data_IF_290601721900
#
_entry.id   IF_290601721900
#
_cell.length_a   1.000
_cell.length_b   1.000
_cell.length_c   1.000
_cell.angle_alpha   90.00
_cell.angle_beta   90.00
_cell.angle_gamma   90.00
#
_symmetry.space_group_name_H-M   'P 1'
#
loop_
_entity.id
_entity.type
_entity.pdbx_description
1 polymer ?
#
# COMPACT_ATOMS: atom_id res chain seq x y z
N UNK A 1 20.41 -32.67 21.51
CA UNK A 1 19.75 -33.51 22.38
C UNK A 1 19.58 -32.41 23.57
N UNK A 2 18.25 -31.59 23.81
CA UNK A 2 18.13 -30.75 24.74
C UNK A 2 16.87 -31.32 25.17
N UNK A 3 16.07 -32.06 25.95
CA UNK A 3 15.17 -32.14 26.35
C UNK A 3 15.21 -31.45 27.57
N UNK A 4 13.61 -30.47 28.12
CA UNK A 4 13.66 -29.93 29.19
C UNK A 4 12.45 -28.48 29.06
N UNK A 5 11.56 -29.10 29.58
CA UNK A 5 10.10 -28.79 30.27
C UNK A 5 9.37 -27.66 29.68
N UNK A 6 7.91 -28.13 28.96
CA UNK A 6 6.60 -27.21 28.61
C UNK A 6 6.20 -26.80 30.15
N UNK A 7 5.93 -25.51 30.63
CA UNK A 7 4.67 -25.19 31.13
C UNK A 7 5.40 -24.10 31.95
N UNK A 8 6.31 -23.21 32.26
CA UNK A 8 6.47 -22.11 33.12
C UNK A 8 5.86 -21.02 32.65
N UNK A 9 4.87 -20.34 33.52
CA UNK A 9 4.20 -19.36 33.68
C UNK A 9 5.31 -17.95 33.38
N UNK A 10 5.13 -17.19 32.94
CA UNK A 10 6.30 -16.22 32.96
C UNK A 10 6.45 -15.08 33.48
N UNK A 11 6.34 -15.14 34.74
CA UNK A 11 6.29 -13.72 35.94
C UNK A 11 6.63 -12.70 35.44
N UNK A 12 6.22 -11.63 34.70
CA UNK A 12 6.67 -10.53 34.33
C UNK A 12 6.82 -9.77 35.80
N UNK A 13 8.20 -9.38 36.52
CA UNK A 13 8.28 -8.22 36.90
C UNK A 13 7.69 -6.62 37.23
N UNK A 14 8.00 -6.32 38.65
CA UNK A 14 6.68 -5.00 38.10
C UNK A 14 7.66 -3.84 37.48
N UNK A 15 9.18 -4.10 37.41
CA UNK A 15 10.02 -3.35 36.62
C UNK A 15 9.94 -3.80 35.41
N UNK A 16 10.00 -5.35 34.76
CA UNK A 16 9.39 -5.41 33.33
C UNK A 16 8.50 -4.89 32.54
N UNK A 17 7.43 -4.60 33.32
CA UNK A 17 6.50 -3.71 33.29
C UNK A 17 6.28 -2.35 33.29
N UNK A 18 6.88 -1.77 34.17
CA UNK A 18 7.60 -0.43 33.31
C UNK A 18 8.22 0.19 32.98
N UNK A 19 8.96 -0.90 32.70
CA UNK A 19 10.50 -0.90 31.43
C UNK A 19 9.38 -1.10 29.78
N UNK A 20 8.49 -2.10 29.62
CA UNK A 20 7.56 -2.34 28.51
C UNK A 20 6.68 -1.01 28.75
N UNK A 21 5.87 -0.54 29.75
CA UNK A 21 5.89 0.52 29.58
C UNK A 21 6.00 2.06 29.13
N UNK A 22 7.51 2.31 29.51
CA UNK A 22 8.40 3.42 28.98
C UNK A 22 8.41 3.55 27.81
N UNK A 23 9.00 1.93 26.73
CA UNK A 23 9.51 1.83 25.95
C UNK A 23 8.05 2.09 24.61
N UNK A 24 6.65 1.74 25.32
CA UNK A 24 5.81 2.00 24.64
C UNK A 24 5.23 3.52 24.46
N UNK A 25 5.85 4.19 25.79
CA UNK A 25 5.55 5.53 25.88
C UNK A 25 6.83 6.24 24.74
N UNK A 26 7.79 6.48 24.94
CA UNK A 26 8.76 6.50 23.92
C UNK A 26 8.39 6.35 22.57
N UNK A 27 7.97 4.84 22.04
CA UNK A 27 7.66 4.70 21.03
C UNK A 27 6.42 5.67 20.26
N UNK A 28 5.29 6.02 21.22
CA UNK A 28 4.48 6.73 20.73
C UNK A 28 5.07 8.19 20.64
N UNK A 29 5.50 8.53 21.56
CA UNK A 29 6.52 10.28 21.52
C UNK A 29 6.79 10.35 20.14
N UNK A 30 7.99 9.05 19.83
CA UNK A 30 9.13 9.42 18.67
C UNK A 30 7.78 9.72 17.21
N UNK A 31 6.57 8.54 17.29
CA UNK A 31 5.70 8.30 16.70
C UNK A 31 5.09 10.01 16.60
N UNK A 32 4.68 10.34 17.57
CA UNK A 32 4.19 11.92 17.33
C UNK A 32 5.11 12.82 16.79
N UNK A 33 6.44 12.72 16.80
CA UNK A 33 7.12 13.64 16.90
C UNK A 33 7.32 13.20 15.11
N UNK A 34 7.55 12.32 15.05
CA UNK A 34 7.64 12.10 13.03
C UNK A 34 6.11 12.05 12.30
N UNK A 35 5.15 12.26 12.94
CA UNK A 35 3.95 12.93 12.75
C UNK A 35 3.43 14.55 12.49
N UNK A 36 4.18 15.33 13.39
CA UNK A 36 4.08 16.73 13.63
C UNK A 36 5.31 17.57 13.13
N UNK A 37 6.50 16.95 12.26
CA UNK A 37 7.56 18.13 11.99
C UNK A 37 7.96 18.28 10.76
N UNK A 38 6.82 17.75 9.69
CA UNK A 38 7.46 17.85 8.28
C UNK A 38 7.72 19.90 7.92
N UNK A 39 9.16 19.97 7.63
CA UNK A 39 9.20 20.92 7.52
C UNK A 39 9.07 21.18 5.37
N UNK A 40 8.84 21.82 5.43
CA UNK A 40 8.21 22.11 3.35
C UNK A 40 9.53 22.01 2.95
N UNK A 41 10.07 21.53 1.43
CA UNK A 41 11.09 21.11 1.31
C UNK A 41 11.15 22.44 0.30
N UNK A 42 12.14 23.64 0.65
CA UNK A 42 12.24 24.82 -0.05
C UNK A 42 13.35 24.55 -1.44
N UNK A 43 13.03 23.01 -2.01
CA UNK A 43 12.95 22.98 -3.36
C UNK A 43 12.34 23.87 -4.45
N UNK A 44 12.27 24.54 -5.01
CA UNK A 44 11.41 25.04 -5.95
C UNK A 44 11.28 23.74 -7.41
N UNK A 45 12.19 23.66 -8.10
CA UNK A 45 12.21 23.26 -9.39
C UNK A 45 12.65 21.46 -8.92
N UNK A 46 12.27 20.21 -9.57
CA UNK A 46 11.90 19.00 -9.62
C UNK A 46 12.42 18.27 -11.06
N UNK A 47 13.33 17.63 -11.23
CA UNK A 47 14.26 16.98 -12.08
C UNK A 47 13.20 15.67 -12.26
N UNK A 48 11.54 15.52 -12.76
CA UNK A 48 10.70 14.72 -12.50
C UNK A 48 11.08 13.86 -13.91
N UNK A 49 12.02 12.56 -13.56
CA UNK A 49 11.79 11.54 -14.06
C UNK A 49 10.62 10.34 -14.06
N UNK A 50 9.96 10.71 -12.97
CA UNK A 50 8.59 9.90 -12.83
C UNK A 50 7.70 10.87 -13.26
N UNK A 51 6.67 10.36 -13.88
CA UNK A 51 5.38 10.84 -15.01
C UNK A 51 4.56 11.68 -13.63
N UNK A 52 4.10 12.60 -14.48
CA UNK A 52 3.23 13.53 -13.22
C UNK A 52 1.72 12.51 -13.50
N UNK A 53 1.45 11.35 -13.17
CA UNK A 53 0.47 10.83 -13.27
C UNK A 53 -0.20 10.37 -11.93
N UNK A 54 -1.00 10.63 -11.44
CA UNK A 54 -1.82 9.84 -9.99
C UNK A 54 -2.87 8.76 -10.86
N UNK A 55 -2.41 7.45 -9.87
CA UNK A 55 -3.61 6.93 -10.00
C UNK A 55 -4.35 6.33 -9.12
N UNK A 56 -5.76 5.90 -8.64
CA UNK A 56 -6.49 5.56 -7.52
C UNK A 56 -7.62 4.50 -8.06
N UNK A 57 -7.74 3.44 -7.79
CA UNK A 57 -8.95 2.83 -8.06
C UNK A 57 -9.88 2.69 -6.48
N UNK A 58 -11.15 2.29 -7.51
CA UNK A 58 -12.31 1.81 -6.26
C UNK A 58 -13.00 1.23 -7.24
N UNK A 59 -14.38 0.81 -6.51
CA UNK A 59 -15.07 -0.51 -7.24
C UNK A 59 -16.26 0.30 -8.15
N UNK A 60 -16.25 1.78 -8.11
CA UNK A 60 -16.95 2.59 -8.76
C UNK A 60 -16.71 3.90 -8.61
N UNK A 61 -17.22 4.89 -9.80
CA UNK A 61 -16.72 6.09 -10.09
C UNK A 61 -17.63 6.62 -8.89
N UNK A 62 -18.59 6.51 -8.49
CA UNK A 62 -19.60 6.89 -7.77
C UNK A 62 -19.12 6.66 -5.91
N UNK A 63 -18.30 7.57 -5.43
CA UNK A 63 -17.37 7.68 -4.37
C UNK A 63 -18.46 8.14 -3.12
N UNK A 64 -18.47 7.06 -2.29
CA UNK A 64 -18.87 7.24 -0.67
C UNK A 64 -18.48 8.78 -0.74
N UNK A 65 -19.23 9.96 0.80
CA UNK A 65 -19.20 11.31 0.07
C UNK A 65 -17.68 11.49 0.71
N UNK A 66 -16.97 11.46 2.56
CA UNK A 66 -15.79 11.28 2.85
C UNK A 66 -14.63 11.13 1.84
N UNK A 67 -14.58 9.76 1.04
CA UNK A 67 -13.94 9.45 0.35
C UNK A 67 -13.96 10.43 -0.93
N UNK A 68 -14.81 10.71 -1.55
CA UNK A 68 -14.77 12.08 -2.75
C UNK A 68 -14.39 12.76 -1.89
N UNK A 69 -14.56 13.36 -0.97
CA UNK A 69 -13.53 14.55 -0.20
C UNK A 69 -12.25 14.34 -0.20
N UNK A 70 -12.08 13.46 0.10
CA UNK A 70 -10.62 13.12 0.51
C UNK A 70 -9.94 13.32 -1.40
N UNK A 71 -10.26 12.46 -2.02
CA UNK A 71 -9.72 12.60 -3.73
C UNK A 71 -10.02 13.64 -4.27
N UNK A 72 -10.67 14.66 -3.60
CA UNK A 72 -10.91 16.15 -4.35
C UNK A 72 -9.67 16.62 -3.47
N UNK A 73 -9.37 16.41 -2.28
CA UNK A 73 -8.40 17.20 -1.23
C UNK A 73 -7.22 17.08 -1.80
N UNK A 74 -6.91 15.63 -2.36
CA UNK A 74 -5.78 15.61 -2.86
C UNK A 74 -5.61 16.23 -4.17
N UNK A 75 -6.67 15.92 -5.40
CA UNK A 75 -6.60 16.64 -6.47
C UNK A 75 -6.58 18.41 -5.92
N UNK A 76 -6.72 19.30 -5.19
CA UNK A 76 -6.50 20.61 -5.38
C UNK A 76 -5.28 20.38 -4.80
N UNK A 77 -4.72 20.17 -4.01
CA UNK A 77 -3.57 19.56 -3.54
C UNK A 77 -2.16 19.74 -4.57
N UNK A 78 -2.61 19.15 -5.68
CA UNK A 78 -1.46 18.46 -6.36
C UNK A 78 -2.09 18.63 -7.78
N UNK A 79 -2.31 20.33 -8.38
CA UNK A 79 -2.91 20.59 -9.73
C UNK A 79 -1.91 20.74 -10.34
N UNK A 80 -0.38 20.17 -10.91
CA UNK A 80 0.23 19.51 -11.67
C UNK A 80 0.68 18.17 -11.91
N UNK A 81 -0.53 17.67 -11.23
CA UNK A 81 -0.33 15.91 -11.76
C UNK A 81 -2.07 15.80 -12.66
N UNK A 82 -1.71 14.95 -13.37
CA UNK A 82 -3.07 14.55 -13.88
C UNK A 82 -3.64 13.31 -12.93
N UNK A 83 -5.10 13.55 -12.52
CA UNK A 83 -5.49 12.80 -11.72
C UNK A 83 -6.69 11.29 -12.58
N UNK A 84 -5.99 10.09 -12.35
CA UNK A 84 -6.75 9.33 -13.07
C UNK A 84 -7.83 8.24 -11.12
N UNK A 85 -9.09 8.21 -11.79
CA UNK A 85 -9.77 7.47 -11.12
C UNK A 85 -10.56 5.99 -12.01
N UNK A 86 -10.12 4.69 -11.10
CA UNK A 86 -10.54 3.59 -11.84
C UNK A 86 -11.85 3.09 -11.83
N UNK A 87 -12.65 2.44 -12.00
CA UNK A 87 -13.27 1.88 -11.85
C UNK A 87 -12.69 0.48 -12.08
N UNK A 88 -13.79 -0.77 -11.57
CA UNK A 88 -13.22 -2.30 -11.34
C UNK A 88 -13.56 -2.58 -13.28
N UNK A 89 -14.66 -1.50 -13.83
CA UNK A 89 -14.53 -1.72 -15.58
C UNK A 89 -13.00 -1.43 -16.26
N UNK A 90 -12.97 -0.22 -15.36
CA UNK A 90 -11.98 0.47 -16.30
C UNK A 90 -10.25 -0.33 -16.04
N UNK A 91 -10.35 -0.97 -15.22
CA UNK A 91 -9.33 -1.42 -14.61
C UNK A 91 -8.96 -2.97 -15.52
N UNK A 92 -10.33 -3.43 -15.77
CA UNK A 92 -10.42 -5.14 -16.60
C UNK A 92 -9.85 -4.27 -17.94
N UNK A 93 -10.78 -3.30 -18.72
CA UNK A 93 -10.91 -2.82 -20.25
C UNK A 93 -9.30 -2.16 -20.40
N UNK A 94 -8.15 -1.59 -19.24
CA UNK A 94 -7.20 -1.65 -19.19
C UNK A 94 -6.22 -2.51 -19.13
N UNK A 95 -6.20 -3.45 -18.71
CA UNK A 95 -5.42 -4.63 -19.34
C UNK A 95 -5.99 -5.47 -20.47
N UNK A 96 -6.93 -5.61 -20.95
CA UNK A 96 -7.60 -6.48 -22.29
C UNK A 96 -6.82 -5.52 -23.47
N UNK A 97 -7.18 -4.50 -22.91
CA UNK A 97 -6.16 -3.68 -24.49
C UNK A 97 -4.60 -3.41 -24.03
N UNK A 98 -4.24 -3.82 -23.19
CA UNK A 98 -2.46 -3.53 -23.38
C UNK A 98 -1.87 -4.79 -22.55
N UNK A 99 -2.53 -5.80 -22.13
CA UNK A 99 -1.98 -7.08 -21.65
C UNK A 99 -2.17 -8.10 -22.75
N UNK A 100 -1.45 -9.17 -22.93
CA UNK A 100 -2.02 -10.92 -22.61
C UNK A 100 -3.05 -11.39 -22.42
N UNK A 101 -4.01 -11.88 -22.90
CA UNK A 101 -4.74 -12.64 -22.38
C UNK A 101 -4.58 -13.22 -21.27
N UNK A 102 -3.53 -13.87 -20.58
CA UNK A 102 -3.48 -14.45 -19.30
C UNK A 102 -3.31 -13.60 -18.55
N UNK A 103 -3.01 -12.27 -18.48
CA UNK A 103 -3.19 -11.55 -17.70
C UNK A 103 -4.61 -10.80 -17.53
N UNK A 104 -5.66 -10.59 -18.00
CA UNK A 104 -6.82 -10.30 -17.98
C UNK A 104 -7.44 -12.00 -17.29
N UNK A 105 -7.08 -13.06 -17.95
CA UNK A 105 -7.77 -13.61 -16.98
C UNK A 105 -7.01 -14.11 -15.46
N UNK A 106 -6.02 -13.45 -15.07
CA UNK A 106 -5.59 -13.73 -14.28
C UNK A 106 -6.38 -12.75 -13.39
N UNK A 107 -6.69 -11.42 -13.75
CA UNK A 107 -7.56 -10.19 -13.33
C UNK A 107 -9.16 -11.01 -12.91
N UNK A 108 -9.94 -11.84 -14.10
CA UNK A 108 -10.90 -12.20 -13.61
C UNK A 108 -11.48 -13.30 -13.07
N UNK A 109 -10.17 -13.98 -12.98
CA UNK A 109 -9.90 -15.39 -11.75
C UNK A 109 -9.64 -14.72 -10.55
N UNK A 110 -9.11 -13.50 -9.94
CA UNK A 110 -9.36 -13.19 -8.42
C UNK A 110 -10.37 -12.83 -8.11
N UNK A 111 -10.80 -13.26 -6.65
CA UNK A 111 -11.85 -12.82 -6.54
C UNK A 111 -11.71 -11.48 -5.20
N UNK A 112 -10.87 -11.25 -4.59
CA UNK A 112 -11.10 -10.32 -3.41
C UNK A 112 -10.64 -8.83 -4.58
N UNK A 113 -11.63 -7.46 -4.44
CA UNK A 113 -11.06 -6.84 -4.87
C UNK A 113 -9.93 -5.84 -4.55
N UNK A 114 -9.56 -6.31 -3.84
CA UNK A 114 -7.54 -5.67 -3.40
C UNK A 114 -6.77 -6.52 -4.61
N UNK A 115 -7.09 -7.50 -4.17
CA UNK A 115 -5.97 -8.30 -5.34
C UNK A 115 -6.21 -8.29 -6.39
N UNK A 116 -7.18 -7.62 -7.01
CA UNK A 116 -7.83 -7.06 -8.75
C UNK A 116 -6.99 -6.34 -8.24
N UNK A 117 -6.88 -5.20 -7.59
CA UNK A 117 -6.17 -3.75 -7.18
C UNK A 117 -5.09 -3.90 -7.38
N UNK A 118 -3.96 -5.34 -6.54
CA UNK A 118 -3.22 -5.20 -6.53
C UNK A 118 -2.18 -6.20 -7.97
N UNK A 119 -2.62 -6.82 -8.86
CA UNK A 119 -2.61 -6.31 -10.50
C UNK A 119 -2.49 -5.49 -11.00
N UNK A 120 -3.67 -4.81 -11.15
CA UNK A 120 -4.04 -3.78 -12.24
C UNK A 120 -2.81 -2.23 -11.29
N UNK A 121 -2.75 -2.33 -9.90
CA UNK A 121 -1.88 -0.97 -10.07
C UNK A 121 -0.60 -1.65 -10.68
N UNK A 122 0.19 -2.65 -10.50
CA UNK A 122 1.66 -3.17 -11.68
C UNK A 122 1.25 -2.67 -12.91
N UNK A 123 -0.03 -3.09 -13.48
CA UNK A 123 -0.34 -2.91 -14.65
C UNK A 123 -0.25 -1.48 -15.54
N UNK A 124 -0.90 -0.72 -14.54
CA UNK A 124 -1.01 0.54 -15.05
C UNK A 124 0.70 1.12 -14.75
N UNK A 125 0.89 1.32 -13.74
CA UNK A 125 2.26 1.68 -13.46
C UNK A 125 3.30 1.06 -14.41
N UNK A 126 3.63 -0.48 -14.72
CA UNK A 126 4.44 -0.75 -15.49
C UNK A 126 4.19 -0.03 -17.56
N UNK A 127 3.07 -0.12 -17.46
CA UNK A 127 2.74 0.92 -19.06
C UNK A 127 3.18 2.22 -19.09
N UNK A 128 2.39 3.05 -17.93
CA UNK A 128 2.53 4.48 -17.79
C UNK A 128 3.37 5.21 -16.95
N UNK A 129 4.29 4.09 -15.44
CA UNK A 129 4.76 4.77 -15.15
C UNK A 129 4.06 6.04 -13.95
N UNK A 130 4.40 6.80 -12.96
CA UNK A 130 3.69 7.52 -12.40
C UNK A 130 3.94 6.95 -10.57
N UNK A 131 2.67 7.69 -10.13
CA UNK A 131 2.10 7.24 -8.49
C UNK A 131 0.78 6.37 -8.68
N UNK A 132 0.92 5.16 -7.99
CA UNK A 132 -0.05 4.65 -7.85
C UNK A 132 -0.26 4.95 -5.91
N UNK A 133 -1.78 5.40 -5.55
CA UNK A 133 -2.20 5.98 -4.49
C UNK A 133 -3.54 5.34 -3.87
N UNK A 134 -3.46 4.24 -3.09
CA UNK A 134 -4.52 3.62 -2.38
C UNK A 134 -5.80 5.01 -1.73
N UNK A 135 -7.14 4.53 -2.49
CA UNK A 135 -7.84 5.68 -2.29
C UNK A 135 -8.40 5.91 -0.93
N UNK A 136 -7.70 5.49 -0.04
CA UNK A 136 -7.89 5.84 1.57
C UNK A 136 -6.76 6.75 2.11
N UNK A 137 -6.05 7.18 1.46
CA UNK A 137 -5.08 8.09 1.59
C UNK A 137 -4.75 9.90 1.47
N UNK A 138 -4.99 10.52 2.15
CA UNK A 138 -4.99 11.71 2.24
C UNK A 138 -3.34 12.30 2.42
N UNK A 139 -3.07 13.52 1.25
CA UNK A 139 -1.91 14.09 1.52
C UNK A 139 -2.24 14.63 3.19
N UNK A 140 -0.69 14.80 4.01
CA UNK A 140 -0.77 15.91 4.79
C UNK A 140 0.04 16.31 5.16
N UNK A 141 0.14 17.30 6.45
CA UNK A 141 1.77 18.25 6.56
C UNK A 141 1.78 19.56 5.24
N UNK A 142 0.80 19.15 3.85
CA UNK A 142 1.66 20.43 3.00
C UNK A 142 2.40 19.24 1.92
N UNK A 143 3.04 17.99 2.17
CA UNK A 143 3.58 17.36 1.69
C UNK A 143 3.06 17.70 -0.16
N UNK A 144 4.31 17.59 -0.91
CA UNK A 144 4.36 17.87 -2.69
C UNK A 144 4.77 16.53 -2.70
N UNK A 145 3.71 15.83 -3.56
CA UNK A 145 4.59 14.83 -4.30
C UNK A 145 5.34 14.75 -5.27
N UNK A 146 5.29 15.93 -6.12
CA UNK A 146 6.55 16.10 -6.88
C UNK A 146 8.28 16.11 -5.91
N UNK A 147 8.00 15.94 -5.02
CA UNK A 147 9.04 15.24 -3.97
C UNK A 147 9.47 13.98 -3.99
N UNK A 148 8.32 13.23 -4.65
CA UNK A 148 8.60 11.88 -5.05
C UNK A 148 8.87 11.28 -6.67
N UNK A 149 9.41 12.07 -7.64
CA UNK A 149 9.50 12.35 -9.06
C UNK A 149 10.65 12.26 -9.33
N UNK A 150 11.45 12.36 -8.62
CA UNK A 150 13.69 12.61 -8.91
C UNK A 150 13.70 10.86 -9.20
N UNK A 151 13.07 10.14 -8.14
CA UNK A 151 13.70 8.70 -8.24
C UNK A 151 12.29 7.75 -7.78
N UNK A 152 12.38 6.51 -8.51
CA UNK A 152 11.94 5.25 -8.10
C UNK A 152 11.45 5.22 -6.45
N UNK A 153 10.47 5.03 -5.97
CA UNK A 153 9.79 5.15 -4.44
C UNK A 153 8.87 3.71 -4.10
N UNK A 154 9.29 2.99 -3.47
CA UNK A 154 8.79 1.99 -2.55
C UNK A 154 8.35 2.12 -1.01
N UNK A 155 7.39 1.19 -0.92
CA UNK A 155 7.23 1.52 0.98
C UNK A 155 7.65 0.18 1.78
N UNK A 156 8.82 0.09 2.77
CA UNK A 156 8.39 -0.72 3.50
C UNK A 156 7.09 -0.72 4.90
N UNK A 157 7.00 -2.00 4.44
CA UNK A 157 5.64 -2.33 5.95
C UNK A 157 5.66 -1.99 6.90
N UNK A 158 4.58 -2.30 8.05
CA UNK A 158 4.52 -2.12 9.44
C UNK A 158 5.49 -3.34 10.09
N UNK A 159 5.75 -4.45 9.43
CA UNK A 159 6.31 -5.52 9.45
C UNK A 159 8.06 -5.79 9.24
N UNK A 160 8.35 -4.58 9.01
CA UNK A 160 9.89 -4.75 8.35
C UNK A 160 10.70 -4.98 7.38
N UNK A 161 8.92 -6.39 6.90
CA UNK A 161 9.65 -7.64 6.19
C UNK A 161 9.26 -7.25 4.65
N UNK A 162 7.90 -7.01 4.52
CA UNK A 162 6.99 -6.60 3.74
C UNK A 162 7.22 -5.18 3.23
N UNK A 163 6.66 -5.09 1.92
CA UNK A 163 7.00 -3.91 0.75
C UNK A 163 5.41 -3.33 0.60
N UNK A 164 5.03 -2.66 1.66
CA UNK A 164 3.32 -1.73 1.41
C UNK A 164 3.51 -1.15 -0.08
N UNK A 165 2.62 -1.58 -0.48
CA UNK A 165 1.92 -1.44 -2.37
C UNK A 165 0.80 -0.40 -2.46
N UNK A 166 0.72 0.20 -1.11
CA UNK A 166 -0.34 1.65 -1.48
C UNK A 166 0.14 2.41 -1.80
N UNK A 167 1.11 3.05 -1.27
CA UNK A 167 2.02 3.82 -2.24
C UNK A 167 3.08 3.38 -3.24
N UNK A 168 2.97 3.65 -4.68
CA UNK A 168 4.04 3.15 -5.33
C UNK A 168 4.81 4.75 -6.36
N UNK A 169 5.68 4.84 -6.39
CA UNK A 169 6.02 6.13 -7.94
C UNK A 169 7.50 5.87 -8.45
N UNK A 170 6.92 4.92 -9.71
CA UNK A 170 8.12 4.23 -10.30
C UNK A 170 8.18 5.30 -12.13
N UNK A 171 9.26 4.28 -13.29
CA UNK A 171 8.99 4.75 -14.21
C UNK A 171 7.96 4.58 -15.26
N UNK A 172 7.82 4.24 -15.95
CA UNK A 172 7.23 2.99 -17.07
C UNK A 172 8.61 2.16 -17.16
N UNK A 173 7.99 0.74 -17.36
CA UNK A 173 8.87 -0.25 -17.73
C UNK A 173 9.33 -0.43 -16.75
N UNK A 174 8.99 -0.54 -15.51
CA UNK A 174 9.48 -0.51 -13.94
C UNK A 174 9.88 -2.46 -14.07
N UNK A 175 11.02 -2.88 -13.83
CA UNK A 175 11.36 -4.32 -13.50
C UNK A 175 10.45 -5.33 -12.72
N UNK A 176 10.13 -4.54 -11.44
CA UNK A 176 9.39 -5.20 -10.14
C UNK A 176 8.71 -5.13 -10.50
N UNK A 177 7.47 -4.15 -10.99
CA UNK A 177 6.11 -4.23 -11.62
C UNK A 177 5.96 -5.50 -12.55
N UNK A 178 7.05 -5.61 -13.49
CA UNK A 178 6.94 -6.88 -14.73
C UNK A 178 6.72 -8.02 -13.82
N UNK A 179 7.74 -8.38 -12.69
CA UNK A 179 7.85 -9.58 -12.37
C UNK A 179 6.68 -9.84 -11.61
N UNK A 180 5.97 -8.93 -10.96
CA UNK A 180 4.64 -8.85 -9.59
C UNK A 180 3.51 -9.34 -11.22
N UNK A 181 3.15 -8.68 -11.84
CA UNK A 181 2.42 -9.27 -13.22
C UNK A 181 2.78 -10.80 -13.62
N UNK A 182 3.73 -11.01 -13.79
CA UNK A 182 3.94 -11.91 -14.21
C UNK A 182 3.78 -13.30 -12.86
N UNK A 183 4.34 -12.46 -12.45
CA UNK A 183 4.01 -13.72 -10.75
C UNK A 183 2.64 -14.01 -10.51
N UNK A 184 1.70 -13.05 -10.37
CA UNK A 184 0.40 -13.47 -10.25
C UNK A 184 -0.27 -13.92 -11.67
N UNK A 185 -0.01 -13.99 -12.21
CA UNK A 185 -0.67 -15.49 -13.26
C UNK A 185 0.33 -16.55 -13.00
N UNK A 186 1.17 -16.53 -12.78
CA UNK A 186 1.48 -17.40 -12.50
C UNK A 186 0.98 -18.64 -11.12
N UNK A 187 0.68 -17.44 -10.23
CA UNK A 187 -0.11 -17.98 -8.76
C UNK A 187 -1.24 -18.19 -9.10
N UNK A 188 -1.98 -17.47 -9.82
CA UNK A 188 -3.86 -17.76 -10.09
C UNK A 188 -3.53 -19.08 -10.75
N UNK A 189 -2.77 -19.55 -12.24
CA UNK A 189 -2.27 -20.80 -12.37
C UNK A 189 -2.34 -21.94 -11.74
N UNK A 190 -1.46 -21.70 -10.58
CA UNK A 190 -1.01 -22.71 -9.78
C UNK A 190 -1.73 -22.36 -8.72
N UNK A 191 -2.96 -21.61 -8.39
CA UNK A 191 -3.60 -21.17 -7.51
C UNK A 191 -3.22 -21.53 -5.75
N UNK A 192 -1.85 -20.24 -6.23
CA UNK A 192 -0.92 -20.26 -5.11
C UNK A 192 -1.46 -19.68 -3.84
N UNK A 193 -1.56 -20.17 -2.69
CA UNK A 193 -2.00 -19.41 -1.79
C UNK A 193 -0.64 -18.71 -0.95
N UNK A 194 0.73 -19.12 -1.14
CA UNK A 194 1.53 -18.46 -0.05
C UNK A 194 1.34 -18.79 1.84
N UNK A 195 2.26 -18.52 2.57
CA UNK A 195 1.99 -18.06 3.78
C UNK A 195 1.61 -17.43 4.33
N UNK A 196 1.26 -16.34 3.77
CA UNK A 196 0.27 -14.62 4.19
C UNK A 196 -0.72 -14.85 3.03
N UNK A 197 -1.92 -14.13 3.75
CA UNK A 197 -2.75 -13.66 3.13
C UNK A 197 -2.39 -12.25 1.55
N UNK A 198 -1.12 -11.90 2.18
CA UNK A 198 -0.44 -10.70 0.65
C UNK A 198 0.44 -11.50 0.25
N UNK A 199 0.52 -12.32 0.62
CA UNK A 199 2.20 -13.44 -0.85
C UNK A 199 1.65 -13.38 -2.23
N UNK A 200 -0.14 -13.56 -2.44
CA UNK A 200 -0.59 -14.39 -4.02
C UNK A 200 -0.55 -12.87 -5.04
N UNK A 201 -0.42 -11.88 -3.65
CA UNK A 201 -0.64 -10.69 -5.22
C UNK A 201 0.01 -9.19 -4.18
N UNK A 202 0.19 -9.29 -3.11
CA UNK A 202 0.59 -7.99 -2.29
C UNK A 202 1.20 -7.41 -1.59
N UNK A 203 2.04 -6.94 -0.56
CA UNK A 203 2.68 -6.65 -0.42
C UNK A 203 4.21 -7.99 0.18
N UNK A 204 4.04 -8.95 0.40
CA UNK A 204 4.66 -10.37 0.29
C UNK A 204 5.19 -10.74 -0.73
N UNK A 205 4.48 -10.27 -1.87
CA UNK A 205 4.95 -10.49 -3.20
C UNK A 205 5.96 -9.71 -3.60
N UNK A 206 5.24 -7.80 -3.12
CA UNK A 206 6.61 -7.59 -3.80
C UNK A 206 7.98 -7.30 -3.04
N UNK A 207 7.66 -7.91 -2.02
CA UNK A 207 8.66 -7.87 -1.48
C UNK A 207 10.08 -9.09 -1.63
N UNK A 208 9.65 -10.05 -2.10
CA UNK A 208 10.77 -11.16 -2.97
C UNK A 208 11.17 -10.56 -3.98
N UNK A 209 10.68 -9.52 -4.78
CA UNK A 209 11.35 -9.13 -5.91
C UNK A 209 12.20 -7.56 -5.93
N UNK A 210 11.73 -7.02 -4.94
CA UNK A 210 12.86 -5.96 -4.16
C UNK A 210 14.39 -5.88 -3.58
N UNK A 211 14.07 -7.50 -3.00
CA UNK A 211 15.37 -8.21 -2.19
C UNK A 211 16.32 -7.60 -1.34
N UNK A 212 17.29 -6.98 -1.39
CA UNK A 212 18.17 -6.37 -0.96
C UNK A 212 17.98 -4.57 -0.64
N UNK A 213 17.48 -4.48 -1.72
CA UNK A 213 17.59 -3.02 -2.18
C UNK A 213 16.44 -2.15 -1.30
N UNK A 214 15.61 -2.99 -0.61
CA UNK A 214 14.80 -2.67 0.42
C UNK A 214 15.41 -1.83 1.54
N UNK A 215 16.68 -2.07 1.53
CA UNK A 215 17.41 -1.45 2.89
C UNK A 215 17.66 0.58 2.69
N UNK A 216 17.40 0.91 1.06
CA UNK A 216 17.65 2.25 0.81
C UNK A 216 15.92 2.42 0.16
N UNK A 217 15.29 1.75 0.99
CA UNK A 217 13.86 2.31 0.89
C UNK A 217 13.74 3.53 1.93
N UNK A 218 13.27 4.71 1.82
CA UNK A 218 13.36 6.04 2.10
C UNK A 218 11.44 5.91 3.00
N UNK A 219 10.55 5.47 2.16
CA UNK A 219 8.84 5.73 2.76
C UNK A 219 9.07 4.16 3.67
N UNK A 220 8.02 4.35 4.65
CA UNK A 220 7.81 3.89 5.52
C UNK A 220 6.11 3.95 6.23
N UNK A 221 5.57 2.73 6.19
CA UNK A 221 3.81 2.08 7.14
C UNK A 221 4.43 2.01 8.20
N UNK A 222 3.46 2.89 8.86
CA UNK A 222 2.98 2.93 10.29
C UNK A 222 1.90 2.76 10.70
N UNK A 223 1.41 2.13 11.66
CA UNK A 223 -0.42 2.49 12.39
C UNK A 223 0.15 2.62 13.74
N UNK A 224 -0.29 3.94 13.98
CA UNK A 224 -1.01 4.49 15.43
C UNK A 224 -2.49 3.34 16.11
N UNK A 225 -1.79 2.24 16.60
CA UNK A 225 -2.72 1.45 17.68
C UNK A 225 -3.90 2.38 18.18
N UNK A 226 -3.05 2.85 19.34
CA UNK A 226 -4.51 3.90 19.51
C UNK A 226 -5.86 4.50 19.11
N UNK A 227 -5.37 5.06 18.01
CA UNK A 227 -6.13 5.72 16.87
C UNK A 227 -6.74 5.09 15.49
N UNK A 228 -5.81 4.02 15.53
CA UNK A 228 -6.32 2.86 14.41
C UNK A 228 -5.85 4.10 12.87
N UNK A 229 -5.00 4.93 13.09
CA UNK A 229 -4.68 5.83 11.97
C UNK A 229 -3.51 5.21 11.43
N UNK A 230 -3.67 4.91 9.83
CA UNK A 230 -2.10 4.32 9.16
C UNK A 230 -1.55 5.61 8.25
N UNK A 231 -0.59 5.69 8.39
CA UNK A 231 0.64 6.88 7.85
C UNK A 231 1.67 5.81 6.99
N UNK A 232 1.38 7.09 6.04
CA UNK A 232 3.23 6.40 5.31
C UNK A 232 3.89 8.01 5.40
N UNK A 233 5.16 7.62 5.92
CA UNK A 233 6.72 8.26 6.30
C UNK A 233 7.59 8.30 5.37
N UNK A 234 8.05 9.84 5.03
CA UNK A 234 9.11 9.94 3.85
C UNK A 234 10.14 10.66 4.80
N UNK A 235 11.29 10.30 4.54
CA UNK A 235 12.21 10.42 5.48
C UNK A 235 11.81 10.81 6.94
N UNK A 236 11.42 9.98 7.94
CA UNK A 236 10.92 10.26 9.27
C UNK A 236 9.87 11.16 9.39
N UNK A 237 9.17 11.92 8.16
CA UNK A 237 7.84 12.38 8.42
C UNK A 237 6.76 12.08 7.62
N UNK A 238 5.78 12.17 8.71
CA UNK A 238 3.85 11.55 8.10
C UNK A 238 3.99 12.22 7.06
N UNK A 239 3.77 12.07 5.69
CA UNK A 239 3.22 12.70 4.39
C UNK A 239 2.16 12.13 3.86
N UNK A 240 1.25 10.79 4.32
CA UNK A 240 -0.19 10.48 4.13
C UNK A 240 -0.58 10.35 5.56
N UNK A 241 -1.80 10.38 5.78
CA UNK A 241 -2.74 10.06 6.47
C UNK A 241 -4.14 9.36 5.74
N UNK A 242 -4.49 8.02 6.57
CA UNK A 242 -5.98 7.55 6.45
C UNK A 242 -6.98 8.38 6.13
N UNK A 243 -7.83 8.62 5.89
CA UNK A 243 -8.96 9.81 5.90
C UNK A 243 -9.40 9.14 7.15
N UNK A 244 -10.54 9.73 7.71
CA UNK A 244 -11.26 9.76 8.78
C UNK A 244 -12.75 9.01 8.17
N UNK A 245 -12.98 7.77 8.45
CA UNK A 245 -14.13 7.44 8.14
C UNK A 245 -14.27 6.47 7.34
N UNK A 246 -13.01 6.23 6.63
CA UNK A 246 -12.75 5.18 5.24
C UNK A 246 -13.13 3.56 6.40
N UNK A 247 -12.94 3.56 7.08
CA UNK A 247 -13.42 1.88 7.23
C UNK A 247 -15.17 1.39 7.54
N UNK A 248 -16.18 2.74 7.66
CA UNK A 248 -17.50 2.84 7.88
C UNK A 248 -17.96 3.24 6.80
N UNK A 249 -17.43 3.60 5.54
CA UNK A 249 -17.69 4.04 4.32
C UNK A 249 -16.99 2.75 3.49
N UNK A 250 -15.78 1.87 3.83
CA UNK A 250 -15.82 0.58 3.19
C UNK A 250 -16.80 -0.28 3.57
N UNK A 251 -16.81 -0.37 4.51
CA UNK A 251 -17.88 -1.39 5.44
C UNK A 251 -19.13 -1.22 4.56
N UNK A 252 -19.76 -0.07 4.32
CA UNK A 252 -21.22 0.32 3.90
C UNK A 252 -20.99 -0.11 2.67
N UNK A 253 -19.79 -0.14 2.01
CA UNK A 253 -20.20 -0.29 0.84
C UNK A 253 -19.28 -1.48 0.15
N UNK A 254 -19.28 -2.40 0.43
CA UNK A 254 -18.44 -3.77 1.08
C UNK A 254 -19.11 -4.72 0.12
N UNK A 255 -18.78 -5.24 -1.07
CA UNK A 255 -19.36 -6.00 -2.15
C UNK A 255 -18.57 -7.58 -2.06
N UNK A 256 -18.04 -7.23 -1.07
CA UNK A 256 -16.87 -8.88 -0.99
C UNK A 256 -16.95 -8.77 0.29
N UNK A 257 -16.62 -10.39 1.07
CA UNK A 257 -15.91 -10.40 2.39
C UNK A 257 -14.21 -10.12 1.98
N UNK A 258 -13.68 -9.41 3.43
CA UNK A 258 -12.43 -9.00 2.81
C UNK A 258 -11.54 -10.28 2.94
N UNK A 259 -10.12 -9.84 1.84
CA UNK A 259 -9.09 -10.94 1.49
C UNK A 259 -8.62 -12.13 2.37
N UNK A 260 -8.58 -11.50 3.88
CA UNK A 260 -7.87 -12.21 4.68
C UNK A 260 -9.33 -13.27 5.06
N UNK A 261 -10.18 -13.68 4.93
CA UNK A 261 -10.86 -14.28 5.36
C UNK A 261 -11.66 -14.91 3.92
N UNK A 262 -10.94 -14.94 2.76
CA UNK A 262 -10.96 -15.31 1.49
C UNK A 262 -9.72 -16.25 1.40
N UNK A 263 -8.71 -15.91 1.68
CA UNK A 263 -7.54 -16.45 1.85
C UNK A 263 -7.45 -17.73 3.21
N UNK A 264 -8.12 -17.45 3.91
CA UNK A 264 -8.35 -18.44 5.45
C UNK A 264 -9.33 -19.54 4.34
N UNK A 265 -10.29 -19.13 3.83
CA UNK A 265 -11.40 -20.19 3.81
C UNK A 265 -11.00 -20.69 2.10
N UNK A 266 -10.30 -20.63 1.51
CA UNK A 266 -9.45 -20.92 0.29
C UNK A 266 -9.96 -20.56 -1.11
N UNK A 267 -10.73 -19.28 -1.04
CA UNK A 267 -11.64 -18.83 -2.10
C UNK A 267 -11.25 -17.55 -2.25
N UNK A 268 -10.06 -17.31 -2.72
CA UNK A 268 -9.75 -15.94 -3.33
C UNK A 268 -9.36 -16.49 -4.88
N UNK A 269 -9.33 -17.44 -5.42
CA UNK A 269 -9.71 -17.75 -7.04
C UNK A 269 -10.51 -18.31 -7.33
N UNK A 270 -11.78 -18.03 -8.59
CA UNK A 270 -12.76 -18.49 -9.18
C UNK A 270 -12.36 -19.93 -9.19
#
# INVERSE_FOLDING_TARGET
MLSGKIGEKVIYTNQDKKNSLMDKINTLKLQEMRIINYKKSKKYEYNSVIPLKIYQTWHSKDLPAFMKQSVNKLKAKHPRFEHFLFDDNDCREFIANNFDASVLNAFDSLIPGAYKADLWRYCILYKNGGIYLDIKYDSINSFRFIELTEKEHWVIDIDGNNVYNALIAVKPNNEICLKCINQIVENVKNRYYGASCVDPTGPGLVAKFIGDERRNIELEHIWNKPTDDKFILYKNVAILKMYKGYYDEQEANKKIIHYHILWRSRKIYK
#
